data_IF_178502413860
#
_entry.id   IF_178502413860
#
_cell.length_a   1.000
_cell.length_b   1.000
_cell.length_c   1.000
_cell.angle_alpha   90.00
_cell.angle_beta   90.00
_cell.angle_gamma   90.00
#
_symmetry.space_group_name_H-M   'P 1'
#
loop_
_entity.id
_entity.type
_entity.pdbx_description
1 polymer ?
#
# COMPACT_ATOMS: atom_id res chain seq x y z
N UNK A 1 -19.11 2.32 -6.75
CA UNK A 1 -19.18 1.72 -5.47
C UNK A 1 -20.49 1.26 -5.49
N UNK A 2 -20.63 -0.53 -5.41
CA UNK A 2 -21.91 -1.21 -5.71
C UNK A 2 -22.34 -1.13 -3.85
N UNK A 3 -23.51 -1.07 -3.28
CA UNK A 3 -24.28 -0.84 -1.93
C UNK A 3 -23.91 -2.53 -1.35
N UNK A 4 -23.03 -2.67 -0.84
CA UNK A 4 -22.53 -3.88 -0.01
C UNK A 4 -23.26 -2.96 1.77
N UNK A 5 -24.29 -3.02 1.82
CA UNK A 5 -24.91 -2.67 3.02
C UNK A 5 -24.71 -3.55 4.31
N UNK A 6 -23.31 -3.30 5.39
CA UNK A 6 -23.33 -4.00 6.50
C UNK A 6 -24.43 -3.38 7.70
N UNK A 7 -25.49 -4.14 7.94
CA UNK A 7 -26.31 -4.01 8.91
C UNK A 7 -26.00 -4.71 10.61
N UNK A 8 -24.57 -5.15 10.40
CA UNK A 8 -23.56 -5.56 11.57
C UNK A 8 -22.48 -4.83 11.44
N UNK A 9 -21.99 -3.87 12.94
CA UNK A 9 -20.66 -3.36 13.16
C UNK A 9 -19.22 -3.87 12.74
N UNK A 10 -19.09 -4.94 11.95
CA UNK A 10 -17.74 -5.87 11.55
C UNK A 10 -17.48 -5.22 9.68
N UNK A 11 -16.57 -4.22 9.08
CA UNK A 11 -16.21 -4.25 8.06
C UNK A 11 -15.59 -5.11 7.52
N UNK A 12 -15.63 -6.64 7.94
CA UNK A 12 -14.58 -7.77 7.73
C UNK A 12 -15.61 -8.81 6.65
N UNK A 13 -16.00 -8.58 5.40
CA UNK A 13 -16.88 -9.36 4.68
C UNK A 13 -16.05 -10.79 4.37
N UNK A 14 -14.68 -11.34 4.62
CA UNK A 14 -14.37 -12.14 4.89
C UNK A 14 -14.10 -13.15 5.62
N UNK A 15 -14.68 -13.95 7.00
CA UNK A 15 -14.77 -14.36 8.43
C UNK A 15 -13.62 -15.53 8.61
N UNK A 16 -12.47 -15.68 7.14
CA UNK A 16 -11.99 -16.68 7.74
C UNK A 16 -10.43 -15.68 7.37
N UNK A 17 -10.66 -14.21 7.64
CA UNK A 17 -9.25 -13.45 7.42
C UNK A 17 -9.35 -12.83 8.21
N UNK A 18 -7.89 -12.18 8.90
CA UNK A 18 -8.22 -10.66 9.49
C UNK A 18 -8.51 -9.65 9.41
N UNK A 19 -9.44 -9.01 10.10
CA UNK A 19 -9.95 -7.31 9.81
C UNK A 19 -9.14 -6.50 8.87
N UNK A 20 -9.99 -6.14 8.16
CA UNK A 20 -9.13 -5.30 7.12
C UNK A 20 -8.85 -3.79 8.04
N UNK A 21 -7.74 -3.68 8.88
CA UNK A 21 -8.09 -2.61 9.18
C UNK A 21 -7.01 -1.95 8.50
N UNK A 22 -6.93 -0.24 8.29
CA UNK A 22 -5.70 0.76 7.26
C UNK A 22 -4.45 1.27 8.41
N UNK A 23 -4.81 0.66 9.38
CA UNK A 23 -3.51 0.81 10.38
C UNK A 23 -2.28 -0.17 10.32
N UNK A 24 -2.46 -1.01 9.76
CA UNK A 24 -1.39 -2.39 8.97
C UNK A 24 -1.67 -3.46 10.68
N UNK A 25 -2.10 -3.17 11.79
CA UNK A 25 -1.68 -3.75 13.31
C UNK A 25 -1.85 -5.17 13.30
N UNK A 26 -2.83 -5.42 12.27
CA UNK A 26 -2.97 -7.00 12.28
C UNK A 26 -2.11 -7.82 11.70
N UNK A 27 -1.21 -6.98 11.59
CA UNK A 27 0.17 -7.73 9.98
C UNK A 27 1.57 -7.18 10.54
N UNK A 28 1.28 -6.21 11.75
CA UNK A 28 2.54 -6.02 12.05
C UNK A 28 3.18 -6.11 13.37
N UNK A 29 3.94 -7.22 13.43
CA UNK A 29 4.50 -7.53 14.94
C UNK A 29 5.75 -6.68 15.25
N UNK A 30 5.14 -5.55 16.21
CA UNK A 30 5.84 -4.25 16.56
C UNK A 30 6.77 -5.26 17.93
N UNK A 31 7.74 -6.40 17.28
CA UNK A 31 8.72 -6.46 17.93
C UNK A 31 9.75 -5.88 17.35
N UNK A 32 10.81 -5.03 18.71
CA UNK A 32 11.64 -4.21 18.11
C UNK A 32 12.75 -4.63 18.04
N UNK A 33 13.94 -4.66 17.24
CA UNK A 33 14.73 -5.39 16.71
C UNK A 33 15.72 -5.69 17.92
N UNK A 34 15.75 -5.26 18.90
CA UNK A 34 16.40 -5.08 20.32
C UNK A 34 16.11 -6.46 20.92
N UNK A 35 14.72 -6.49 20.75
CA UNK A 35 14.44 -7.07 21.62
C UNK A 35 14.71 -8.91 20.92
N UNK A 36 14.39 -8.83 19.31
CA UNK A 36 14.73 -9.87 18.63
C UNK A 36 16.14 -10.59 18.97
N UNK A 37 16.88 -9.77 18.91
CA UNK A 37 18.56 -9.64 19.11
C UNK A 37 19.21 -10.30 20.49
N UNK A 38 18.33 -9.51 21.55
CA UNK A 38 18.46 -10.45 22.50
C UNK A 38 18.18 -11.48 22.88
N UNK A 39 17.30 -12.02 22.12
CA UNK A 39 16.53 -13.41 21.83
C UNK A 39 17.35 -14.67 21.44
N UNK A 40 18.03 -14.01 20.37
CA UNK A 40 18.87 -14.17 19.41
C UNK A 40 20.33 -14.54 20.44
N UNK A 41 20.73 -13.93 20.99
CA UNK A 41 21.72 -13.72 21.71
C UNK A 41 21.41 -15.22 23.13
N UNK A 42 20.46 -14.97 23.96
CA UNK A 42 20.44 -15.86 24.65
C UNK A 42 20.05 -17.49 23.98
N UNK A 43 19.00 -17.26 22.68
CA UNK A 43 19.05 -18.62 22.03
C UNK A 43 20.21 -19.35 22.14
N UNK A 44 21.52 -18.65 21.49
CA UNK A 44 22.47 -19.13 20.81
C UNK A 44 23.65 -19.01 22.38
N UNK A 45 23.10 -18.59 23.13
CA UNK A 45 24.08 -18.64 24.53
C UNK A 45 25.85 -17.71 23.79
N UNK A 46 25.35 -16.69 23.44
CA UNK A 46 26.46 -16.21 22.72
C UNK A 46 26.04 -14.81 23.66
N UNK A 47 28.07 -14.77 24.16
CA UNK A 47 27.39 -13.68 25.66
C UNK A 47 28.86 -12.88 25.08
N UNK A 48 30.24 -13.08 24.19
CA UNK A 48 31.07 -12.08 23.76
C UNK A 48 31.15 -11.33 22.41
N UNK A 49 31.06 -10.40 22.42
CA UNK A 49 31.42 -9.76 20.90
C UNK A 49 31.91 -10.46 19.65
N UNK A 50 33.15 -10.84 19.73
CA UNK A 50 33.90 -11.84 19.46
C UNK A 50 32.77 -12.82 18.81
N UNK A 51 32.19 -13.66 19.56
CA UNK A 51 31.31 -14.95 18.83
C UNK A 51 29.84 -14.28 18.55
N UNK A 52 29.25 -13.07 18.34
CA UNK A 52 28.85 -12.27 18.16
C UNK A 52 28.74 -12.16 16.35
N UNK A 53 30.13 -11.65 16.00
CA UNK A 53 30.87 -11.19 14.82
C UNK A 53 30.64 -12.84 14.44
N UNK A 54 31.30 -13.89 14.71
CA UNK A 54 31.75 -15.06 13.99
C UNK A 54 30.14 -15.40 13.79
N UNK A 55 29.40 -15.87 14.41
CA UNK A 55 27.91 -16.14 14.51
C UNK A 55 27.63 -15.62 13.11
N UNK A 56 27.59 -14.31 13.09
CA UNK A 56 26.77 -13.32 11.72
C UNK A 56 27.90 -14.12 10.53
N UNK A 57 29.24 -13.97 10.80
CA UNK A 57 30.17 -14.30 9.08
C UNK A 57 29.19 -15.91 8.77
N UNK A 58 29.55 -16.24 9.90
CA UNK A 58 28.93 -18.43 9.38
C UNK A 58 27.76 -18.23 8.95
N UNK A 59 26.75 -17.40 9.72
CA UNK A 59 25.52 -17.35 9.63
C UNK A 59 24.65 -16.27 8.55
N UNK A 60 25.82 -15.57 7.96
CA UNK A 60 24.69 -14.63 6.93
C UNK A 60 23.49 -14.61 6.00
N UNK A 61 24.09 -15.73 5.10
CA UNK A 61 23.07 -15.95 4.46
C UNK A 61 21.79 -16.80 4.83
N UNK A 62 21.70 -17.11 5.54
CA UNK A 62 20.66 -18.26 6.57
C UNK A 62 20.04 -17.14 7.25
N UNK A 63 20.58 -16.12 8.23
CA UNK A 63 19.68 -15.26 8.33
C UNK A 63 19.53 -14.20 7.22
N UNK A 64 19.52 -13.96 6.11
CA UNK A 64 19.22 -13.23 5.18
C UNK A 64 17.92 -13.85 4.28
N UNK A 65 18.39 -14.83 3.93
CA UNK A 65 17.22 -15.91 3.74
C UNK A 65 15.93 -16.07 4.46
N UNK A 66 16.29 -16.11 5.95
CA UNK A 66 14.82 -15.76 6.71
C UNK A 66 14.78 -15.13 7.01
N UNK A 67 14.95 -13.42 7.08
CA UNK A 67 14.86 -12.62 6.84
C UNK A 67 13.88 -11.89 5.70
N UNK A 68 14.13 -12.44 4.87
CA UNK A 68 13.59 -12.40 3.40
C UNK A 68 12.20 -13.14 3.28
N UNK A 69 12.21 -14.07 3.90
CA UNK A 69 11.07 -15.15 3.58
C UNK A 69 9.82 -14.28 5.10
N UNK A 70 10.24 -13.71 6.12
CA UNK A 70 9.36 -13.67 7.43
C UNK A 70 8.73 -11.89 6.78
N UNK A 71 10.29 -11.29 5.97
CA UNK A 71 9.17 -9.87 5.37
C UNK A 71 8.23 -10.10 3.84
N UNK A 72 8.33 -11.46 3.42
CA UNK A 72 7.65 -11.84 2.47
C UNK A 72 6.20 -12.29 2.99
N UNK A 73 6.04 -12.87 3.92
CA UNK A 73 5.01 -13.53 4.49
C UNK A 73 4.08 -12.62 5.28
N UNK A 74 4.44 -11.50 5.98
CA UNK A 74 4.28 -10.73 6.79
C UNK A 74 3.66 -9.71 5.30
N UNK A 75 3.61 -9.29 4.38
CA UNK A 75 2.87 -9.09 3.67
C UNK A 75 1.97 -9.63 2.63
N UNK A 76 1.99 -10.88 2.38
CA UNK A 76 0.88 -11.81 1.56
C UNK A 76 1.41 -12.99 1.24
N UNK A 77 0.61 -14.01 1.15
CA UNK A 77 0.83 -15.61 -0.39
C UNK A 77 2.27 -15.40 -0.53
N UNK A 78 3.62 -15.65 -0.19
CA UNK A 78 4.48 -15.32 -0.45
C UNK A 78 5.21 -16.13 -1.67
N UNK A 79 5.39 -16.23 -2.74
CA UNK A 79 5.94 -16.79 -3.61
C UNK A 79 7.31 -17.38 -3.64
N UNK A 80 7.68 -17.27 -2.75
CA UNK A 80 9.53 -17.57 -2.04
C UNK A 80 9.86 -19.07 -3.13
N UNK A 81 10.38 -19.20 -3.86
CA UNK A 81 10.93 -19.75 -4.92
C UNK A 81 9.63 -20.70 -5.87
N UNK A 82 9.13 -19.29 -6.08
CA UNK A 82 7.77 -19.26 -7.48
C UNK A 82 8.93 -19.47 -8.50
N UNK A 83 8.67 -19.79 -9.52
CA UNK A 83 9.33 -19.87 -11.13
C UNK A 83 8.62 -18.44 -11.44
N UNK A 84 8.81 -17.12 -11.51
CA UNK A 84 8.25 -15.86 -11.83
C UNK A 84 8.48 -16.39 -13.59
N UNK A 85 7.08 -16.68 -13.43
CA UNK A 85 6.80 -16.57 -15.21
C UNK A 85 7.25 -15.58 -15.69
N UNK A 86 7.68 -15.42 -16.79
CA UNK A 86 8.01 -13.52 -17.31
C UNK A 86 7.42 -13.55 -17.69
N UNK A 87 6.26 -12.27 -17.13
CA UNK A 87 5.48 -11.36 -17.64
C UNK A 87 5.70 -10.96 -18.81
N UNK A 88 5.03 -11.22 -19.94
CA UNK A 88 5.23 -11.07 -21.20
C UNK A 88 4.84 -9.44 -21.19
N UNK A 89 6.07 -8.71 -21.63
CA UNK A 89 6.23 -7.33 -21.57
C UNK A 89 5.64 -6.33 -22.52
N UNK A 90 5.39 -7.33 -23.42
CA UNK A 90 4.47 -6.53 -25.00
C UNK A 90 3.64 -5.92 -25.23
N UNK A 91 2.39 -6.38 -23.82
CA UNK A 91 1.16 -6.14 -23.73
C UNK A 91 0.89 -4.63 -22.89
N UNK A 92 1.86 -3.45 -23.02
CA UNK A 92 1.23 -2.39 -22.18
C UNK A 92 0.28 -1.43 -22.67
N UNK A 93 -0.36 -1.26 -21.65
CA UNK A 93 -1.82 -0.46 -22.14
C UNK A 93 -1.37 1.09 -22.52
N UNK A 94 -1.52 1.71 -23.73
CA UNK A 94 -1.08 3.20 -23.73
C UNK A 94 -2.74 3.62 -23.77
N UNK A 95 -2.77 4.43 -22.36
CA UNK A 95 -4.08 5.49 -22.17
C UNK A 95 -4.46 6.51 -23.46
N UNK A 96 -5.80 6.68 -23.68
CA UNK A 96 -5.78 7.45 -25.01
C UNK A 96 -6.14 8.81 -24.54
N UNK A 97 -6.54 8.98 -23.62
CA UNK A 97 -6.84 10.42 -22.99
C UNK A 97 -6.32 10.54 -21.27
N UNK A 98 -6.19 11.54 -20.93
CA UNK A 98 -6.26 11.93 -19.65
C UNK A 98 -7.40 11.24 -18.79
N UNK A 99 -8.14 11.69 -18.85
CA UNK A 99 -9.67 10.96 -18.55
C UNK A 99 -10.01 9.56 -18.93
N UNK A 100 -9.29 8.90 -19.61
CA UNK A 100 -8.91 7.36 -19.89
C UNK A 100 -9.01 6.47 -17.95
N UNK A 101 -9.85 6.06 -18.11
CA UNK A 101 -10.04 5.23 -16.68
C UNK A 101 -10.15 3.43 -16.65
N UNK A 102 -9.20 3.11 -17.78
CA UNK A 102 -9.56 1.27 -17.92
C UNK A 102 -8.21 1.23 -17.22
N UNK A 103 -8.63 0.34 -16.65
CA UNK A 103 -7.35 -0.62 -15.78
C UNK A 103 -7.33 -1.74 -15.87
N UNK A 104 -5.92 -1.82 -17.04
CA UNK A 104 -5.48 -2.86 -17.65
C UNK A 104 -4.80 -4.22 -17.07
N UNK A 105 -4.85 -5.26 -17.54
CA UNK A 105 -4.72 -6.89 -16.93
C UNK A 105 -3.22 -5.99 -16.05
N UNK A 106 -2.61 -6.58 -14.80
CA UNK A 106 -1.92 -6.31 -13.90
C UNK A 106 -1.53 -4.74 -13.59
N UNK A 107 -3.26 -3.99 -13.62
CA UNK A 107 -2.80 -2.43 -13.39
C UNK A 107 -2.76 -2.00 -12.05
N UNK A 108 -1.43 -2.10 -11.40
CA UNK A 108 -1.42 -1.66 -10.06
C UNK A 108 -2.40 -0.65 -9.30
N UNK A 109 -3.02 -0.80 -8.45
CA UNK A 109 -3.51 0.50 -7.71
C UNK A 109 -3.15 0.94 -6.47
N UNK A 110 -2.93 1.70 -5.95
CA UNK A 110 -2.48 2.33 -4.49
C UNK A 110 -3.26 2.99 -4.05
N UNK A 111 -3.72 3.30 -2.65
CA UNK A 111 -4.31 4.34 -2.15
C UNK A 111 -3.68 5.56 -2.41
N UNK A 112 -2.46 5.57 -2.21
CA UNK A 112 -1.98 7.32 -2.28
C UNK A 112 -2.08 7.29 -3.92
N UNK A 113 -1.88 6.37 -4.75
CA UNK A 113 -2.29 6.66 -6.24
C UNK A 113 -3.65 7.50 -7.10
N UNK A 114 -4.63 6.57 -5.75
CA UNK A 114 -5.99 7.00 -5.95
C UNK A 114 -6.20 8.47 -5.64
N UNK A 115 -5.35 8.63 -4.54
CA UNK A 115 -5.66 10.06 -3.82
C UNK A 115 -5.30 11.22 -5.00
N UNK A 116 -3.83 11.04 -5.36
CA UNK A 116 -3.58 11.59 -6.68
C UNK A 116 -4.25 12.04 -7.74
N UNK A 117 -5.02 10.84 -8.44
CA UNK A 117 -5.17 10.57 -9.33
C UNK A 117 -6.41 11.32 -9.54
N UNK A 118 -7.17 11.35 -8.51
CA UNK A 118 -8.83 11.86 -7.85
C UNK A 118 -8.59 13.67 -7.82
N UNK A 119 -7.16 13.81 -7.53
CA UNK A 119 -7.15 15.39 -7.33
C UNK A 119 -7.10 15.68 -8.56
N UNK A 120 -6.30 15.20 -9.49
CA UNK A 120 -5.63 15.75 -10.92
C UNK A 120 -6.79 15.45 -11.51
N UNK A 121 -8.16 14.84 -11.56
CA UNK A 121 -9.31 14.34 -12.66
C UNK A 121 -9.99 16.25 -11.83
N UNK A 122 -9.91 16.17 -10.31
CA UNK A 122 -10.53 17.62 -9.69
C UNK A 122 -10.25 18.44 -11.03
N UNK A 123 -8.90 18.85 -10.42
CA UNK A 123 -8.09 19.57 -10.94
C UNK A 123 -8.51 20.35 -12.31
N UNK A 124 -8.24 19.40 -13.48
CA UNK A 124 -8.88 19.10 -14.95
C UNK A 124 -10.26 19.55 -15.27
N UNK A 125 -11.36 19.29 -14.40
CA UNK A 125 -12.58 19.49 -14.08
C UNK A 125 -12.92 21.04 -13.86
N UNK A 126 -11.81 21.75 -12.89
CA UNK A 126 -12.02 22.73 -12.30
C UNK A 126 -12.07 23.97 -13.55
N UNK A 127 -13.11 24.50 -14.33
CA UNK A 127 -13.09 25.60 -14.60
C UNK A 127 -13.53 26.38 -14.10
N UNK A 128 -13.01 27.94 -13.59
CA UNK A 128 -13.20 28.93 -13.39
C UNK A 128 -14.19 29.94 -14.31
N UNK A 129 -15.50 30.06 -13.55
CA UNK A 129 -16.35 30.76 -15.18
C UNK A 129 -15.55 32.31 -14.83
N UNK A 130 -15.19 32.99 -16.50
CA UNK A 130 -14.65 33.91 -16.31
C UNK A 130 -15.95 34.92 -16.64
N UNK A 131 -16.45 35.68 -15.52
CA UNK A 131 -17.30 36.66 -15.19
C UNK A 131 -16.68 38.15 -15.59
N UNK A 132 -17.04 38.60 -16.12
CA UNK A 132 -17.15 40.46 -16.79
C UNK A 132 -17.23 41.02 -14.93
N UNK A 133 -16.75 41.87 -15.58
CA UNK A 133 -17.24 42.86 -14.02
C UNK A 133 -18.62 43.51 -13.95
N UNK A 134 -19.28 43.02 -15.23
CA UNK A 134 -21.00 43.72 -15.59
C UNK A 134 -21.89 42.67 -14.90
N UNK A 135 -21.11 41.35 -14.98
CA UNK A 135 -22.03 40.09 -15.04
C UNK A 135 -21.93 39.54 -13.47
N UNK A 136 -20.86 40.00 -12.90
CA UNK A 136 -20.49 40.47 -11.61
C UNK A 136 -21.19 40.81 -10.75
N UNK A 137 -21.63 42.24 -11.55
CA UNK A 137 -22.26 42.87 -10.21
C UNK A 137 -24.46 42.92 -10.52
N UNK A 138 -24.78 42.17 -11.41
CA UNK A 138 -25.75 41.28 -11.76
C UNK A 138 -25.89 40.19 -11.46
N UNK A 139 -25.18 39.67 -10.76
CA UNK A 139 -25.32 38.36 -10.07
C UNK A 139 -25.21 39.00 -8.58
N UNK A 140 -24.47 39.61 -8.14
CA UNK A 140 -25.01 40.03 -6.53
C UNK A 140 -25.89 40.69 -6.53
N UNK A 141 -26.37 41.39 -7.38
CA UNK A 141 -27.91 42.04 -7.50
C UNK A 141 -29.18 41.19 -7.43
N UNK A 142 -28.92 39.80 -7.86
CA UNK A 142 -30.12 39.24 -8.17
C UNK A 142 -30.39 38.08 -6.81
N UNK A 143 -29.18 38.26 -5.62
CA UNK A 143 -28.73 37.80 -4.72
C UNK A 143 -29.49 38.10 -3.02
N UNK A 144 -30.13 39.74 -3.53
CA UNK A 144 -30.55 40.65 -2.90
C UNK A 144 -31.78 40.77 -2.80
N UNK A 145 -32.82 39.62 -3.30
CA UNK A 145 -33.90 39.81 -3.01
C UNK A 145 -34.34 38.60 -1.91
#
# INVERSE_FOLDING_TARGET
>A
MSWGTCYSGSNNIHFDFPPIMSDGRNFASYLPACDVNNNLLKNKNITGNNDYRQYLIHNTDSIISQNQKAACDDCCTCGYNKTVIPEDKTRKYLYKSCSDSKAPYGYETSDLKNIYLSKMNLFEQSSAPFLSQEQYLMRDSSCRK
#
